data_IF_961649419391
#
_entry.id   IF_961649419391
#
_cell.length_a   1.000
_cell.length_b   1.000
_cell.length_c   1.000
_cell.angle_alpha   90.00
_cell.angle_beta   90.00
_cell.angle_gamma   90.00
#
_symmetry.space_group_name_H-M   'P 1'
#
loop_
_entity.id
_entity.type
_entity.pdbx_description
1 polymer ?
#
# COMPACT_ATOMS: atom_id res chain seq x y z
N UNK A 1 -17.50 -36.18 28.43
CA UNK A 1 -17.98 -35.87 27.55
C UNK A 1 -18.01 -34.34 27.15
N UNK A 2 -17.56 -33.29 27.03
CA UNK A 2 -18.01 -31.98 26.80
C UNK A 2 -16.93 -31.73 25.37
N UNK A 3 -18.43 -31.25 24.75
CA UNK A 3 -18.46 -31.16 23.45
C UNK A 3 -17.12 -29.89 22.48
N UNK A 4 -16.55 -30.12 22.00
CA UNK A 4 -15.57 -29.26 21.47
C UNK A 4 -16.37 -28.50 20.06
N UNK A 5 -16.13 -27.32 20.48
CA UNK A 5 -16.72 -25.85 19.52
C UNK A 5 -14.82 -26.05 18.71
N UNK A 6 -14.96 -26.42 17.36
CA UNK A 6 -14.31 -25.90 16.26
C UNK A 6 -14.24 -24.81 16.04
N UNK A 7 -13.28 -23.96 16.27
CA UNK A 7 -13.40 -22.34 16.14
C UNK A 7 -13.45 -22.23 14.15
N UNK A 8 -14.53 -22.27 13.34
CA UNK A 8 -15.04 -21.20 12.23
C UNK A 8 -13.72 -20.79 11.43
N UNK A 9 -13.46 -21.05 10.54
CA UNK A 9 -12.80 -19.75 9.55
C UNK A 9 -12.88 -18.50 9.95
N UNK A 10 -12.04 -17.85 9.79
CA UNK A 10 -11.87 -16.26 9.60
C UNK A 10 -12.87 -15.99 9.00
N UNK A 11 -13.21 -16.16 7.63
CA UNK A 11 -13.91 -15.74 6.57
C UNK A 11 -15.10 -16.21 6.77
N UNK A 12 -15.45 -17.50 7.86
CA UNK A 12 -16.94 -17.79 8.61
C UNK A 12 -17.21 -16.86 9.11
N UNK A 13 -16.10 -16.80 10.11
CA UNK A 13 -16.60 -15.52 11.31
C UNK A 13 -16.88 -13.77 10.58
N UNK A 14 -16.27 -13.76 9.43
CA UNK A 14 -16.91 -12.34 8.84
C UNK A 14 -17.73 -12.68 7.67
N UNK A 15 -18.46 -14.17 7.82
CA UNK A 15 -20.11 -14.42 7.29
C UNK A 15 -20.69 -14.42 8.43
N UNK A 16 -20.86 -14.82 9.25
CA UNK A 16 -21.68 -14.85 10.18
C UNK A 16 -21.92 -13.40 11.23
N UNK A 17 -20.75 -12.60 10.79
CA UNK A 17 -21.35 -10.95 11.24
C UNK A 17 -22.92 -10.20 10.51
N UNK A 18 -22.94 -11.16 8.99
CA UNK A 18 -24.11 -10.69 8.59
C UNK A 18 -25.82 -11.16 8.90
N UNK A 19 -25.60 -11.95 9.50
CA UNK A 19 -27.10 -12.82 10.06
C UNK A 19 -27.62 -12.27 11.06
N UNK A 20 -26.88 -11.18 12.00
CA UNK A 20 -27.33 -10.50 13.33
C UNK A 20 -28.00 -9.04 13.20
N UNK A 21 -28.42 -9.00 11.63
CA UNK A 21 -29.00 -7.28 11.75
C UNK A 21 -30.02 -7.10 10.21
N UNK A 22 -30.62 -8.26 9.78
CA UNK A 22 -31.42 -8.21 9.32
C UNK A 22 -32.64 -8.35 10.24
N UNK A 23 -33.66 -7.12 11.02
CA UNK A 23 -34.17 -6.88 11.81
C UNK A 23 -34.97 -4.92 11.71
N UNK A 24 -35.47 -4.41 10.99
CA UNK A 24 -36.10 -2.82 11.24
C UNK A 24 -35.52 -1.64 10.77
N UNK A 25 -36.03 -1.47 10.11
CA UNK A 25 -36.70 0.02 10.21
C UNK A 25 -37.12 0.85 8.77
N UNK A 26 -38.39 0.82 7.79
CA UNK A 26 -38.82 1.74 6.81
C UNK A 26 -39.10 3.15 7.17
N UNK A 27 -39.85 4.00 6.50
CA UNK A 27 -39.35 4.59 5.08
C UNK A 27 -39.68 5.87 5.45
N UNK A 28 -39.60 7.15 3.95
CA UNK A 28 -40.37 8.00 3.34
C UNK A 28 -39.51 9.36 3.62
N UNK A 29 -39.33 10.47 2.91
CA UNK A 29 -40.01 11.11 2.90
C UNK A 29 -39.06 11.91 1.32
N UNK A 30 -39.43 12.16 0.31
CA UNK A 30 -40.31 13.62 -0.19
C UNK A 30 -39.57 14.91 -0.42
N UNK A 31 -40.25 15.13 -2.02
CA UNK A 31 -39.57 16.14 -2.94
C UNK A 31 -39.75 17.48 -2.42
N UNK A 32 -39.57 19.02 -2.70
CA UNK A 32 -39.85 19.39 -4.10
C UNK A 32 -38.95 20.45 -4.90
N UNK A 33 -39.14 20.77 -6.05
CA UNK A 33 -39.00 21.53 -7.17
C UNK A 33 -38.55 23.22 -6.71
N UNK A 34 -37.36 23.72 -7.68
CA UNK A 34 -37.99 25.17 -8.21
C UNK A 34 -36.72 25.54 -9.30
N UNK A 35 -37.66 26.32 -10.57
CA UNK A 35 -36.97 26.83 -11.19
C UNK A 35 -36.49 28.13 -10.85
N UNK A 36 -35.16 28.86 -11.01
CA UNK A 36 -35.20 30.28 -11.86
C UNK A 36 -33.94 30.69 -12.61
N UNK A 37 -34.02 31.36 -13.69
CA UNK A 37 -33.23 31.83 -14.92
C UNK A 37 -32.29 33.19 -14.16
N UNK A 38 -31.19 33.45 -14.85
CA UNK A 38 -30.64 34.44 -15.46
C UNK A 38 -29.14 34.05 -16.50
N UNK A 39 -29.02 34.20 -17.78
CA UNK A 39 -29.23 35.22 -18.67
C UNK A 39 -26.99 35.85 -18.11
N UNK A 40 -26.39 35.97 -19.08
CA UNK A 40 -25.93 36.96 -19.89
C UNK A 40 -25.01 36.64 -20.89
N UNK A 41 -24.78 38.00 -21.54
CA UNK A 41 -23.94 37.65 -22.94
C UNK A 41 -23.21 38.07 -23.54
N UNK A 42 -22.49 37.72 -24.63
CA UNK A 42 -21.70 38.44 -25.73
C UNK A 42 -20.36 38.28 -25.64
N UNK A 43 -19.72 38.32 -26.71
CA UNK A 43 -18.17 38.74 -26.95
C UNK A 43 -17.78 37.83 -28.12
N UNK A 44 -18.00 37.84 -29.62
CA UNK A 44 -17.13 37.17 -30.62
C UNK A 44 -16.20 38.20 -30.76
N UNK A 45 -14.40 37.39 -31.11
CA UNK A 45 -13.35 38.59 -31.77
C UNK A 45 -12.66 37.52 -32.16
N UNK A 46 -12.43 37.88 -33.56
CA UNK A 46 -11.57 37.00 -34.08
C UNK A 46 -10.43 38.29 -34.47
N UNK A 47 -9.50 37.63 -35.25
CA UNK A 47 -8.19 37.95 -35.35
C UNK A 47 -6.90 37.17 -34.93
N UNK A 48 -5.69 36.83 -35.66
CA UNK A 48 -5.32 37.22 -37.19
C UNK A 48 -4.32 36.15 -37.83
N UNK A 49 -3.91 35.98 -39.16
CA UNK A 49 -3.14 35.44 -40.29
C UNK A 49 -1.79 36.69 -39.73
N UNK A 50 -0.57 35.97 -39.80
CA UNK A 50 0.16 36.62 -40.46
C UNK A 50 1.94 35.62 -41.11
N UNK A 51 2.50 35.44 -41.44
CA UNK A 51 3.54 34.87 -42.75
C UNK A 51 4.92 34.93 -42.53
N UNK A 52 5.21 33.91 -42.28
CA UNK A 52 6.95 33.85 -43.25
C UNK A 52 8.04 34.16 -42.46
N UNK A 53 8.86 33.01 -42.17
CA UNK A 53 10.60 33.96 -42.34
C UNK A 53 11.27 32.73 -41.65
N UNK A 54 12.68 32.64 -41.88
CA UNK A 54 13.09 30.87 -42.11
C UNK A 54 14.85 30.07 -41.21
N UNK A 55 14.82 29.18 -41.31
CA UNK A 55 15.54 28.54 -40.51
C UNK A 55 15.78 27.00 -39.94
N UNK A 56 16.13 26.34 -41.20
CA UNK A 56 16.87 25.35 -41.29
C UNK A 56 16.50 24.17 -40.18
N UNK A 57 16.09 23.38 -41.27
CA UNK A 57 16.30 22.21 -40.87
C UNK A 57 17.33 20.69 -40.38
N UNK A 58 17.76 21.15 -39.06
CA UNK A 58 19.22 20.10 -38.83
C UNK A 58 18.00 19.11 -38.38
N UNK A 59 17.83 17.89 -39.08
CA UNK A 59 18.10 17.03 -38.63
C UNK A 59 19.13 16.42 -37.64
N UNK A 60 18.70 16.42 -36.69
CA UNK A 60 19.57 15.20 -35.72
C UNK A 60 19.15 13.61 -35.29
N UNK A 61 19.99 12.99 -35.64
CA UNK A 61 19.38 12.10 -35.58
C UNK A 61 19.19 11.40 -33.83
N UNK A 62 18.71 10.16 -33.84
CA UNK A 62 19.29 9.34 -32.70
C UNK A 62 19.71 9.52 -31.34
N UNK A 63 19.00 10.17 -30.87
CA UNK A 63 19.49 10.09 -29.03
C UNK A 63 19.52 8.69 -28.30
N UNK A 64 20.16 7.97 -28.35
CA UNK A 64 20.32 6.82 -27.43
C UNK A 64 19.85 7.38 -25.82
N UNK A 65 19.18 5.89 -24.99
CA UNK A 65 19.43 5.67 -24.34
C UNK A 65 20.56 6.59 -23.10
N UNK A 66 20.45 7.75 -22.82
CA UNK A 66 20.87 8.29 -21.12
C UNK A 66 20.69 7.60 -20.26
N UNK A 67 21.76 6.41 -20.51
CA UNK A 67 21.74 5.97 -18.91
C UNK A 67 23.01 6.48 -18.45
N UNK A 68 22.40 7.75 -17.03
CA UNK A 68 23.35 8.12 -16.34
C UNK A 68 23.66 7.35 -15.75
N UNK A 69 25.40 7.40 -15.58
CA UNK A 69 26.50 6.32 -14.76
C UNK A 69 26.17 6.89 -13.48
N UNK A 70 25.99 5.86 -12.63
CA UNK A 70 26.05 6.69 -11.44
C UNK A 70 27.77 6.84 -10.97
N UNK A 71 27.76 8.07 -10.74
CA UNK A 71 29.17 8.72 -10.11
C UNK A 71 30.09 7.13 -9.16
N UNK A 72 31.28 6.96 -9.41
CA UNK A 72 31.75 6.10 -8.29
C UNK A 72 31.56 6.65 -6.63
N UNK A 73 31.47 7.54 -6.85
CA UNK A 73 31.10 8.01 -5.04
C UNK A 73 29.72 7.35 -4.49
N UNK A 74 28.76 7.74 -5.60
CA UNK A 74 27.22 7.03 -5.22
C UNK A 74 27.83 5.26 -5.09
N UNK A 75 28.15 4.81 -5.79
CA UNK A 75 28.32 3.50 -5.84
C UNK A 75 29.32 3.01 -4.40
N UNK A 76 30.20 3.60 -4.03
CA UNK A 76 30.79 3.47 -2.97
C UNK A 76 30.10 4.22 -1.38
N UNK A 77 29.16 4.64 -1.56
CA UNK A 77 28.45 5.11 -0.30
C UNK A 77 27.49 4.16 -0.37
N UNK A 78 26.70 3.77 -1.61
CA UNK A 78 26.05 2.58 -1.18
C UNK A 78 26.27 1.61 -0.55
N UNK A 79 27.68 1.12 -1.42
CA UNK A 79 28.60 -0.49 -0.54
C UNK A 79 28.82 0.02 1.10
N UNK A 80 29.17 1.51 1.45
CA UNK A 80 29.35 1.69 2.82
C UNK A 80 28.03 1.68 3.35
N UNK A 81 27.11 2.35 3.19
CA UNK A 81 25.65 2.26 3.61
C UNK A 81 24.95 0.73 3.33
N UNK A 82 25.44 -0.41 3.01
CA UNK A 82 24.84 -1.81 2.68
C UNK A 82 25.90 -2.50 3.68
N UNK A 83 26.72 -2.59 4.34
CA UNK A 83 27.67 -2.76 4.93
C UNK A 83 27.54 -2.49 6.09
N UNK A 84 26.93 -1.55 6.83
CA UNK A 84 25.83 -0.77 8.19
C UNK A 84 24.85 -1.69 7.90
N UNK A 85 24.35 -2.19 7.61
CA UNK A 85 23.00 -2.88 7.29
C UNK A 85 23.11 -3.90 8.29
N UNK A 86 23.95 -5.09 8.66
CA UNK A 86 23.84 -6.15 9.17
C UNK A 86 23.05 -5.45 10.41
N UNK A 87 22.57 -6.54 10.91
CA UNK A 87 21.51 -6.75 12.28
C UNK A 87 20.78 -5.45 12.47
N UNK A 88 20.75 -4.61 11.67
CA UNK A 88 18.92 -3.74 11.58
C UNK A 88 18.17 -3.95 11.13
N UNK A 89 16.99 -3.16 10.43
CA UNK A 89 15.86 -3.19 10.00
C UNK A 89 16.30 -2.61 8.83
N UNK A 90 15.57 -3.12 7.31
CA UNK A 90 16.25 -2.15 6.45
C UNK A 90 14.77 -1.78 6.27
N UNK A 91 14.34 -0.54 5.81
CA UNK A 91 13.26 0.37 5.07
C UNK A 91 12.70 0.70 3.84
N UNK A 92 12.35 -0.12 2.98
CA UNK A 92 12.37 0.11 1.82
C UNK A 92 10.81 1.75 1.54
N UNK A 93 12.03 2.70 0.87
CA UNK A 93 10.59 3.76 0.53
C UNK A 93 10.64 3.91 -0.82
N UNK A 94 9.28 3.66 -0.69
CA UNK A 94 8.22 3.58 -1.89
C UNK A 94 7.98 5.50 -2.61
N UNK A 95 8.98 6.21 -1.75
CA UNK A 95 8.42 7.82 -2.15
C UNK A 95 7.52 8.01 -1.10
N UNK A 96 7.17 8.27 0.49
CA UNK A 96 5.64 8.44 0.91
C UNK A 96 6.45 9.16 2.44
N UNK A 97 5.17 10.32 1.85
CA UNK A 97 5.47 11.22 3.54
C UNK A 97 5.46 10.75 4.79
N UNK A 98 4.94 9.54 4.80
CA UNK A 98 4.36 8.60 6.32
C UNK A 98 5.69 7.66 6.42
N UNK A 99 6.96 7.46 5.48
CA UNK A 99 7.78 7.23 5.92
C UNK A 99 8.50 7.22 6.56
N UNK A 100 8.78 8.82 7.12
CA UNK A 100 9.46 9.30 7.93
C UNK A 100 8.91 8.98 9.34
N UNK A 101 7.49 8.99 9.23
CA UNK A 101 6.76 8.71 10.83
C UNK A 101 7.30 7.38 11.00
N UNK A 102 7.02 6.39 10.06
CA UNK A 102 7.73 5.04 10.17
C UNK A 102 8.86 4.93 10.88
N UNK A 103 9.86 5.24 10.47
CA UNK A 103 11.16 5.87 10.44
C UNK A 103 11.25 6.08 12.40
N UNK A 104 10.99 7.09 12.59
CA UNK A 104 10.70 7.74 13.84
C UNK A 104 9.82 6.85 14.98
N UNK A 105 9.05 5.79 14.43
CA UNK A 105 8.36 4.96 15.75
C UNK A 105 9.43 3.94 15.37
N UNK A 106 10.68 3.19 14.38
CA UNK A 106 11.33 2.63 14.72
C UNK A 106 12.50 2.77 16.05
N UNK A 107 12.71 4.36 15.88
CA UNK A 107 13.58 5.16 16.07
C UNK A 107 13.29 5.08 17.75
N UNK A 108 12.19 5.07 18.23
CA UNK A 108 11.50 5.78 19.56
C UNK A 108 11.11 3.98 19.99
N UNK A 109 11.26 3.25 19.54
CA UNK A 109 11.53 1.37 19.66
C UNK A 109 13.35 0.98 19.89
N UNK A 110 13.87 2.18 19.86
CA UNK A 110 15.25 1.48 19.91
C UNK A 110 16.00 0.67 18.73
N UNK A 111 15.02 0.91 17.91
CA UNK A 111 15.79 -0.22 16.65
C UNK A 111 16.37 0.49 15.51
N UNK A 112 17.49 -0.06 15.19
CA UNK A 112 18.31 0.44 14.53
C UNK A 112 17.65 0.44 13.24
N UNK A 113 17.54 1.06 11.85
CA UNK A 113 17.35 1.25 11.03
C UNK A 113 18.55 1.64 9.98
N UNK A 114 17.89 1.23 8.57
CA UNK A 114 18.60 1.77 6.89
C UNK A 114 17.82 2.05 6.31
N UNK A 115 17.40 3.03 5.54
CA UNK A 115 16.22 3.15 4.69
C UNK A 115 16.63 3.39 3.13
N UNK A 116 16.49 2.25 2.56
CA UNK A 116 17.04 2.82 0.76
C UNK A 116 15.48 3.03 0.20
N UNK A 117 15.30 3.65 -1.60
CA UNK A 117 14.29 3.87 -2.41
C UNK A 117 14.45 2.59 -2.82
N UNK A 118 12.61 2.17 -3.44
CA UNK A 118 12.63 1.07 -3.75
C UNK A 118 13.60 0.92 -5.84
N UNK A 119 14.34 1.99 -6.07
CA UNK A 119 14.97 1.70 -6.99
C UNK A 119 16.82 2.03 -6.79
N UNK A 120 17.17 2.31 -5.50
CA UNK A 120 18.75 2.30 -5.02
C UNK A 120 19.04 0.89 -4.91
N UNK A 121 18.73 0.39 -4.50
CA UNK A 121 19.24 -1.21 -4.24
C UNK A 121 18.70 -2.53 -5.33
N UNK A 122 19.11 -3.77 -5.31
CA UNK A 122 18.86 -4.90 -6.05
C UNK A 122 18.83 -5.87 -4.89
N UNK A 123 17.59 -6.85 -4.78
CA UNK A 123 17.34 -8.07 -4.04
C UNK A 123 18.53 -8.67 -3.23
N UNK A 124 19.60 -9.16 -4.50
CA UNK A 124 20.94 -9.43 -4.23
C UNK A 124 21.94 -9.01 -3.30
N UNK A 125 21.66 -7.48 -2.99
CA UNK A 125 22.68 -6.73 -2.33
C UNK A 125 21.73 -6.88 -1.22
N UNK A 126 20.51 -6.28 -0.97
CA UNK A 126 19.40 -6.44 0.36
C UNK A 126 19.72 -7.94 0.98
N UNK A 127 19.54 -9.26 0.01
CA UNK A 127 19.79 -10.34 0.46
C UNK A 127 21.64 -10.57 1.17
N UNK A 128 22.67 -10.28 0.66
CA UNK A 128 23.85 -9.79 1.07
C UNK A 128 24.44 -9.56 2.13
N UNK A 129 23.45 -8.54 2.45
CA UNK A 129 23.82 -7.62 3.92
C UNK A 129 22.95 -8.33 5.11
N UNK A 130 22.64 -9.32 5.01
CA UNK A 130 21.37 -10.10 6.22
C UNK A 130 20.60 -8.97 7.18
N UNK A 131 20.02 -8.70 6.28
CA UNK A 131 19.32 -7.65 7.58
C UNK A 131 18.30 -8.48 8.68
N UNK A 132 18.26 -7.70 9.85
CA UNK A 132 17.42 -8.11 10.72
C UNK A 132 15.87 -8.21 10.71
N UNK A 133 15.25 -7.49 9.54
CA UNK A 133 13.63 -7.77 8.72
C UNK A 133 13.86 -6.50 8.19
N UNK A 134 13.02 -6.11 7.49
CA UNK A 134 12.16 -5.66 6.43
C UNK A 134 10.97 -5.04 6.53
N UNK A 135 10.96 -3.58 6.27
CA UNK A 135 10.01 -2.79 6.17
C UNK A 135 9.57 -2.54 5.19
N UNK A 136 8.54 -2.62 4.18
CA UNK A 136 7.94 -1.86 2.72
C UNK A 136 7.21 -0.89 3.51
N UNK A 137 7.39 0.07 3.11
CA UNK A 137 6.92 1.72 3.59
C UNK A 137 5.76 1.74 1.98
N UNK A 138 4.44 2.59 2.96
CA UNK A 138 3.42 3.50 2.17
C UNK A 138 4.20 3.90 0.76
N UNK A 139 3.34 4.08 -0.24
CA UNK A 139 3.48 4.37 -1.54
C UNK A 139 2.82 4.77 -1.87
N UNK A 140 2.58 6.27 -3.36
CA UNK A 140 1.33 6.14 -4.26
C UNK A 140 1.45 5.00 -5.12
N UNK A 141 0.25 5.11 -6.43
CA UNK A 141 0.46 4.07 -7.36
C UNK A 141 -0.20 2.92 -7.14
N UNK A 142 0.23 1.53 -8.00
CA UNK A 142 0.12 0.60 -7.43
C UNK A 142 1.17 -0.29 -7.41
N UNK A 143 0.81 -1.74 -6.39
CA UNK A 143 2.00 -2.50 -6.37
C UNK A 143 3.25 -2.73 -7.67
N UNK A 144 2.52 -3.06 -8.66
CA UNK A 144 3.36 -3.27 -10.11
C UNK A 144 4.34 -1.99 -10.23
N UNK A 145 3.98 -0.91 -9.61
CA UNK A 145 4.88 0.29 -10.22
C UNK A 145 6.07 0.69 -8.75
N UNK A 146 5.89 -0.45 -7.75
CA UNK A 146 6.31 -0.53 -6.74
C UNK A 146 7.76 -0.47 -6.78
N UNK A 147 8.71 -0.34 -7.86
CA UNK A 147 10.29 -0.85 -7.55
C UNK A 147 10.54 -2.43 -7.33
N UNK A 148 11.11 -2.69 -6.46
CA UNK A 148 11.66 -3.57 -6.06
C UNK A 148 10.87 -4.05 -4.77
N UNK A 149 9.87 -3.66 -4.12
CA UNK A 149 9.16 -4.00 -3.52
C UNK A 149 8.39 -5.44 -3.39
N UNK A 150 7.29 -5.27 -4.86
CA UNK A 150 7.35 -7.11 -4.79
C UNK A 150 8.32 -8.07 -5.06
N UNK A 151 9.06 -7.82 -5.63
CA UNK A 151 10.34 -8.87 -5.59
C UNK A 151 10.77 -8.86 -4.42
N UNK A 152 10.75 -8.33 -3.45
CA UNK A 152 11.05 -8.20 -2.15
C UNK A 152 10.49 -8.58 -1.14
N UNK A 153 8.97 -8.83 -1.37
CA UNK A 153 8.20 -9.81 -0.58
C UNK A 153 8.55 -11.03 -0.80
N UNK A 154 8.34 -11.39 -2.33
CA UNK A 154 8.09 -12.95 -3.01
C UNK A 154 9.74 -13.41 -2.82
N UNK A 155 11.05 -13.22 -2.62
CA UNK A 155 12.28 -13.19 -2.37
C UNK A 155 12.84 -13.36 -0.96
N UNK A 156 12.66 -12.26 -0.62
CA UNK A 156 13.11 -11.95 0.93
C UNK A 156 12.15 -12.07 1.95
N UNK A 157 10.63 -12.35 2.01
CA UNK A 157 9.68 -12.68 2.98
C UNK A 157 9.84 -14.49 3.36
N UNK A 158 10.25 -14.82 2.64
CA UNK A 158 10.65 -15.76 3.01
C UNK A 158 11.81 -16.27 3.60
N UNK A 159 12.79 -15.68 3.93
CA UNK A 159 14.28 -15.75 4.34
C UNK A 159 14.43 -14.42 5.74
N UNK A 160 13.81 -13.44 5.43
CA UNK A 160 13.45 -12.38 6.66
C UNK A 160 12.14 -11.94 7.12
N UNK A 161 11.81 -11.41 8.48
CA UNK A 161 10.95 -10.72 8.85
C UNK A 161 10.45 -9.80 8.02
N UNK A 162 9.06 -9.85 7.65
CA UNK A 162 8.67 -8.88 6.70
C UNK A 162 7.75 -8.14 7.37
N UNK A 163 7.32 -6.59 7.08
CA UNK A 163 6.63 -5.96 7.83
C UNK A 163 5.95 -4.81 6.56
N UNK A 164 4.76 -5.06 6.01
CA UNK A 164 4.25 -4.18 4.81
C UNK A 164 3.18 -3.18 5.28
N UNK A 165 3.40 -2.13 4.87
CA UNK A 165 2.68 -1.01 5.38
C UNK A 165 1.89 -0.27 4.11
N UNK A 166 0.35 -0.41 3.87
CA UNK A 166 -0.39 0.29 2.92
C UNK A 166 -0.17 -0.53 1.58
N UNK A 167 0.85 0.32 1.13
CA UNK A 167 1.75 -0.35 -0.22
C UNK A 167 2.24 -1.65 -0.52
N UNK A 168 3.00 -1.84 0.85
CA UNK A 168 3.84 -2.87 1.28
C UNK A 168 2.67 -3.95 1.59
N UNK A 169 2.02 -3.40 2.40
CA UNK A 169 0.39 -4.52 2.59
C UNK A 169 -0.50 -5.28 1.36
N UNK A 170 -0.74 -4.61 0.40
CA UNK A 170 -1.07 -4.45 -0.93
C UNK A 170 -0.13 -5.60 -1.82
N UNK A 171 1.29 -5.13 -1.74
CA UNK A 171 2.69 -6.14 -2.11
C UNK A 171 2.53 -7.62 -1.63
N UNK A 172 2.04 -8.09 -0.69
CA UNK A 172 1.94 -9.10 0.06
C UNK A 172 0.65 -9.77 -0.44
N UNK A 173 -0.56 -9.16 -0.42
CA UNK A 173 -1.39 -10.05 -0.91
C UNK A 173 -1.52 -9.93 -2.11
N UNK A 174 -0.87 -9.68 -2.79
CA UNK A 174 -1.12 -10.09 -4.48
C UNK A 174 0.42 -10.54 -5.01
N UNK A 175 1.88 -10.36 -3.98
CA UNK A 175 2.47 -11.63 -4.43
C UNK A 175 1.92 -13.32 -3.77
N UNK A 176 0.96 -13.06 -2.80
CA UNK A 176 0.23 -14.60 -2.66
C UNK A 176 -0.45 -14.84 -3.70
N UNK A 177 -0.90 -14.28 -4.71
CA UNK A 177 -2.04 -14.39 -6.04
C UNK A 177 -3.57 -13.55 -5.27
N UNK A 178 -3.88 -12.41 -4.55
CA UNK A 178 -4.80 -11.81 -3.95
C UNK A 178 -5.12 -10.56 -5.50
N UNK A 179 -6.09 -10.63 -5.85
CA UNK A 179 -6.07 -9.26 -6.60
C UNK A 179 -5.95 -8.19 -5.86
N UNK A 180 -5.88 -6.57 -6.37
CA UNK A 180 -5.29 -5.41 -6.03
C UNK A 180 -6.42 -5.16 -6.49
N UNK A 181 -8.19 -4.30 -5.66
CA UNK A 181 -9.17 -3.40 -6.66
C UNK A 181 -9.26 -2.02 -5.88
N UNK A 182 -9.68 -1.46 -6.51
CA UNK A 182 -10.45 0.08 -5.72
C UNK A 182 -11.22 -0.16 -4.78
N UNK A 183 -11.03 0.37 -3.29
CA UNK A 183 -12.44 -0.05 -2.71
C UNK A 183 -13.42 0.68 -3.26
N UNK A 184 -14.35 -0.45 -2.33
CA UNK A 184 -15.78 -0.43 -2.86
C UNK A 184 -16.69 0.93 -2.36
N UNK A 185 -16.25 1.53 -0.51
CA UNK A 185 -16.41 2.52 -0.76
C UNK A 185 -15.81 3.92 -1.05
N UNK A 186 -15.38 4.33 -2.10
CA UNK A 186 -14.45 5.40 -2.55
C UNK A 186 -13.24 5.15 -2.00
N UNK A 187 -12.64 6.53 -1.95
CA UNK A 187 -11.17 7.08 -1.63
C UNK A 187 -11.62 7.74 -0.24
N UNK A 188 -10.89 6.69 1.18
CA UNK A 188 -10.46 7.31 2.14
C UNK A 188 -9.75 7.88 2.78
N UNK A 189 -9.36 9.45 2.91
CA UNK A 189 -8.69 9.76 3.00
C UNK A 189 -8.50 10.80 4.29
N UNK A 190 -7.68 10.28 5.69
CA UNK A 190 -7.72 10.74 6.79
C UNK A 190 -9.07 10.23 7.50
N UNK A 191 -9.90 9.37 7.26
CA UNK A 191 -10.92 8.89 8.30
C UNK A 191 -10.46 8.01 8.98
N UNK A 192 -10.77 7.77 10.00
CA UNK A 192 -10.72 7.48 10.95
C UNK A 192 -11.71 6.10 10.90
N UNK A 193 -11.66 5.24 10.96
CA UNK A 193 -12.59 3.77 11.22
C UNK A 193 -12.26 2.45 11.75
N UNK A 194 -13.27 2.44 12.53
CA UNK A 194 -13.23 1.16 13.52
C UNK A 194 -12.49 -0.20 13.12
N UNK A 195 -11.69 -0.64 13.35
CA UNK A 195 -11.34 -2.53 12.89
C UNK A 195 -11.24 -3.24 13.74
N UNK A 196 -11.73 -4.38 13.43
CA UNK A 196 -11.57 -5.62 13.78
C UNK A 196 -10.45 -6.12 13.84
N UNK A 197 -10.45 -7.08 14.76
CA UNK A 197 -9.23 -7.89 14.65
C UNK A 197 -9.60 -9.36 15.29
N UNK A 198 -8.68 -10.40 15.10
CA UNK A 198 -8.64 -11.67 15.52
C UNK A 198 -7.93 -12.04 17.09
N UNK A 199 -7.16 -10.67 17.77
CA UNK A 199 -6.44 -11.07 18.71
C UNK A 199 -5.39 -11.71 18.71
N UNK A 200 -4.83 -11.52 17.09
CA UNK A 200 -3.47 -12.79 17.09
C UNK A 200 -2.65 -12.23 16.41
N UNK A 201 -1.27 -12.11 15.95
CA UNK A 201 -0.02 -11.87 15.48
C UNK A 201 0.24 -10.56 16.25
N UNK A 202 0.54 -9.63 15.27
CA UNK A 202 0.76 -7.90 15.63
C UNK A 202 -0.01 -7.14 16.11
N UNK A 203 -1.59 -7.89 16.32
CA UNK A 203 -2.52 -7.08 16.49
C UNK A 203 -2.92 -7.92 18.10
N UNK A 204 -2.07 -8.40 18.72
CA UNK A 204 -2.73 -9.32 20.12
C UNK A 204 -2.56 -8.20 21.11
N UNK A 205 -3.07 -8.18 22.17
CA UNK A 205 -3.21 -7.23 23.45
C UNK A 205 -4.17 -5.95 22.96
N UNK A 206 -4.82 -5.96 21.67
CA UNK A 206 -5.46 -4.32 20.90
C UNK A 206 -6.87 -4.10 21.55
N UNK A 207 -7.09 -3.15 21.75
CA UNK A 207 -8.82 -3.09 21.82
C UNK A 207 -9.57 -3.49 20.66
N UNK A 208 -10.51 -4.32 20.64
CA UNK A 208 -11.79 -4.62 19.25
C UNK A 208 -12.81 -3.90 19.34
N UNK A 209 -13.23 -3.20 18.84
CA UNK A 209 -12.58 -2.76 17.43
C UNK A 209 -11.24 -1.24 18.19
N UNK A 210 -10.27 -1.38 17.03
CA UNK A 210 -9.28 -0.23 17.34
C UNK A 210 -9.98 0.88 16.10
N UNK A 211 -9.30 2.01 16.36
CA UNK A 211 -9.58 3.11 15.74
C UNK A 211 -7.48 3.01 14.66
N UNK A 212 -8.47 2.95 13.43
CA UNK A 212 -7.34 3.17 12.68
C UNK A 212 -7.36 4.30 11.39
N UNK A 213 -6.49 5.13 11.20
CA UNK A 213 -6.63 6.34 9.88
C UNK A 213 -6.93 5.45 9.05
N UNK A 214 -7.77 5.61 7.59
CA UNK A 214 -7.32 4.82 6.00
C UNK A 214 -6.75 5.91 5.05
N UNK A 215 -6.48 5.51 4.38
CA UNK A 215 -5.71 6.47 3.53
C UNK A 215 -5.32 5.57 2.17
N UNK A 216 -5.78 4.07 1.99
CA UNK A 216 -5.81 3.78 1.00
C UNK A 216 -7.16 3.46 0.06
N UNK A 217 -6.89 3.79 -1.45
CA UNK A 217 -8.07 3.61 -2.66
C UNK A 217 -7.96 2.43 -2.81
N UNK A 218 -6.92 1.37 -2.61
CA UNK A 218 -6.93 0.32 -2.94
C UNK A 218 -6.70 -1.03 -2.11
N UNK A 219 -6.90 -2.01 -2.10
CA UNK A 219 -7.28 -3.10 -1.09
C UNK A 219 -7.05 -4.36 -1.64
N UNK A 220 -7.04 -5.38 -0.85
CA UNK A 220 -7.19 -6.74 -0.81
C UNK A 220 -8.55 -7.25 -1.73
N UNK A 221 -8.37 -7.95 -2.83
CA UNK A 221 -9.92 -8.00 -3.06
C UNK A 221 -10.36 -9.78 -2.45
N UNK A 222 -11.55 -9.40 -1.55
CA UNK A 222 -12.03 -10.78 -0.24
C UNK A 222 -12.11 -11.71 -1.83
N UNK A 223 -12.76 -11.99 -2.63
CA UNK A 223 -13.13 -12.43 -3.41
C UNK A 223 -11.80 -13.63 -3.92
N UNK A 224 -10.89 -13.18 -4.37
CA UNK A 224 -9.43 -13.58 -4.91
C UNK A 224 -8.67 -13.61 -3.21
N UNK A 225 -8.98 -13.63 -2.58
CA UNK A 225 -7.48 -13.44 -1.02
C UNK A 225 -7.29 -15.01 -1.28
N UNK A 226 -6.00 -15.15 -1.34
CA UNK A 226 -5.23 -16.16 -1.11
C UNK A 226 -5.34 -16.95 0.07
N UNK A 227 -6.33 -17.66 0.61
CA UNK A 227 -6.78 -18.59 2.03
C UNK A 227 -6.18 -19.54 1.99
N UNK A 228 -5.22 -20.19 1.09
CA UNK A 228 -4.20 -21.03 1.07
C UNK A 228 -2.84 -20.74 2.34
N UNK A 229 -2.44 -19.41 1.68
CA UNK A 229 -0.89 -19.07 1.91
C UNK A 229 -1.11 -17.80 3.02
N UNK A 230 -2.43 -17.00 3.21
CA UNK A 230 -2.52 -16.03 4.45
C UNK A 230 -3.73 -15.89 4.79
N UNK A 231 -3.35 -15.56 6.15
CA UNK A 231 -4.87 -15.43 7.11
C UNK A 231 -5.23 -14.26 7.45
N UNK A 232 -6.50 -13.85 7.59
CA UNK A 232 -6.75 -12.33 7.54
C UNK A 232 -7.16 -12.23 9.27
N UNK A 233 -5.74 -11.19 9.44
CA UNK A 233 -5.69 -10.83 11.07
C UNK A 233 -6.74 -9.14 11.11
N UNK A 234 -7.23 -8.50 10.36
CA UNK A 234 -8.01 -7.60 10.86
C UNK A 234 -8.92 -6.82 9.39
N UNK A 235 -10.27 -6.11 10.04
CA UNK A 235 -11.07 -5.84 8.61
C UNK A 235 -11.77 -4.70 9.46
N UNK A 236 -12.64 -4.05 8.45
CA UNK A 236 -13.62 -3.13 8.71
C UNK A 236 -14.93 -3.48 8.61
N UNK A 237 -15.50 -2.52 9.07
CA UNK A 237 -17.45 -3.07 8.90
C UNK A 237 -17.93 -3.35 7.41
N UNK A 238 -17.26 -2.54 6.63
CA UNK A 238 -17.25 -2.85 5.17
C UNK A 238 -16.70 -3.97 4.83
N UNK A 239 -15.80 -4.89 5.46
CA UNK A 239 -15.46 -6.03 5.29
C UNK A 239 -14.02 -5.87 4.68
N UNK A 240 -13.62 -4.48 4.11
CA UNK A 240 -11.83 -4.04 4.14
C UNK A 240 -10.81 -4.71 4.25
N UNK A 241 -10.31 -5.52 4.06
CA UNK A 241 -9.02 -6.23 4.34
C UNK A 241 -7.99 -5.30 4.82
N UNK A 242 -7.95 -5.33 6.60
CA UNK A 242 -7.20 -4.10 7.10
C UNK A 242 -5.43 -4.82 7.38
N UNK A 243 -5.39 -6.04 7.69
CA UNK A 243 -4.31 -6.86 7.91
C UNK A 243 -4.23 -8.50 7.59
N UNK A 244 -2.99 -8.83 7.43
CA UNK A 244 -3.11 -10.05 6.59
C UNK A 244 -1.53 -10.41 7.45
N UNK A 245 -1.38 -11.82 7.62
CA UNK A 245 -0.28 -12.46 8.15
C UNK A 245 0.00 -13.91 7.22
N UNK A 246 1.22 -14.34 6.63
CA UNK A 246 1.73 -15.33 6.48
C UNK A 246 1.43 -16.56 7.39
N UNK A 247 0.69 -17.72 7.01
CA UNK A 247 0.14 -18.82 7.77
C UNK A 247 1.58 -19.15 8.70
N UNK A 248 2.68 -19.83 7.98
CA UNK A 248 4.30 -20.68 8.15
C UNK A 248 5.40 -19.43 8.42
N UNK A 249 5.19 -18.34 7.02
CA UNK A 249 6.62 -17.11 7.73
C UNK A 249 5.77 -16.37 8.41
N UNK A 250 6.58 -16.64 9.98
CA UNK A 250 6.42 -15.58 11.22
C UNK A 250 7.20 -14.99 11.48
#
# INVERSE_FOLDING_TARGET
>A
RVTGARPGSVCERMREARVSRVRGAGPRAGCPSTRRQAALSGGARSAAKSAAGPTGWIRRSCGKNVRVAASSAEESALEEKLASVRDKVIVIDNYDSFTFNLCQYLGNLDCDYVVFKNDEVTIDQIESAKPKGILVSPGPGTPEESGISLETVEKLGPKFPLFGVCLGHQCIGQVFGGNIIRAKCGVMHGKTSPVFHTDTGILKGLSSPFNAARYHSLVIEEETFPESELDILAWTEDKTIMAVQHKEMK
#
